data_IF_707530056141
#
_entry.id   IF_707530056141
#
_cell.length_a   1.000
_cell.length_b   1.000
_cell.length_c   1.000
_cell.angle_alpha   90.00
_cell.angle_beta   90.00
_cell.angle_gamma   90.00
#
_symmetry.space_group_name_H-M   'P 1'
#
loop_
_entity.id
_entity.type
_entity.pdbx_description
1 polymer ?
#
# COMPACT_ATOMS: atom_id res chain seq x y z
N UNK A 1 -6.97 57.76 -17.75
CA UNK A 1 -6.48 59.24 -16.56
C UNK A 1 -7.41 59.78 -15.73
N UNK A 2 -7.73 59.57 -14.10
CA UNK A 2 -8.35 59.77 -13.34
C UNK A 2 -7.50 59.41 -12.36
N UNK A 3 -6.97 60.52 -11.46
CA UNK A 3 -6.55 60.31 -10.32
C UNK A 3 -7.37 60.13 -9.52
N UNK A 4 -7.13 59.60 -7.67
CA UNK A 4 -6.64 60.61 -6.55
C UNK A 4 -6.80 59.40 -5.40
N UNK A 5 -5.60 60.09 -4.32
CA UNK A 5 -5.75 59.42 -3.09
C UNK A 5 -6.26 58.19 -2.30
N UNK A 6 -4.91 57.48 -1.81
CA UNK A 6 -5.29 56.51 -0.56
C UNK A 6 -5.08 57.68 0.34
N UNK A 7 -5.89 56.85 1.76
CA UNK A 7 -4.90 57.58 2.87
C UNK A 7 -4.24 56.28 3.50
N UNK A 8 -3.30 57.40 4.22
CA UNK A 8 -2.37 56.55 4.98
C UNK A 8 -2.77 56.21 6.21
N UNK A 9 -2.84 54.98 7.18
CA UNK A 9 -3.66 54.87 8.61
C UNK A 9 -2.38 54.46 9.37
N UNK A 10 -1.58 55.10 9.95
CA UNK A 10 -0.63 54.81 11.22
C UNK A 10 -1.41 54.96 12.77
N UNK A 11 -1.59 53.32 13.11
CA UNK A 11 -1.48 53.18 14.46
C UNK A 11 -0.30 52.13 14.91
N UNK A 12 0.38 52.47 15.52
CA UNK A 12 0.45 52.37 16.97
C UNK A 12 0.76 51.60 17.98
N UNK A 13 1.15 51.17 18.48
CA UNK A 13 1.61 50.32 20.35
C UNK A 13 0.66 49.84 20.68
N UNK A 14 0.88 48.30 20.73
CA UNK A 14 1.18 47.70 21.81
C UNK A 14 2.11 46.82 21.85
N UNK A 15 3.50 47.46 22.50
CA UNK A 15 4.22 46.18 22.94
C UNK A 15 4.28 45.52 24.27
N UNK A 16 3.05 44.23 24.15
CA UNK A 16 2.68 43.98 25.37
C UNK A 16 3.91 42.85 25.53
N UNK A 17 4.92 43.55 26.31
CA UNK A 17 6.19 42.33 27.12
C UNK A 17 5.43 41.02 27.65
N UNK A 18 5.86 40.38 27.49
CA UNK A 18 4.94 38.79 27.64
C UNK A 18 5.90 38.99 29.84
N UNK A 19 4.74 38.92 30.59
CA UNK A 19 5.21 38.82 32.06
C UNK A 19 6.12 37.69 32.33
N UNK A 20 7.39 38.24 32.57
CA UNK A 20 8.62 36.96 32.79
C UNK A 20 7.93 36.58 34.60
N UNK A 21 7.78 35.64 34.93
CA UNK A 21 7.17 35.51 36.15
C UNK A 21 7.93 35.78 37.19
N UNK A 22 8.47 36.65 38.33
CA UNK A 22 9.26 37.04 39.24
C UNK A 22 9.47 35.85 40.25
N UNK A 23 9.70 34.39 40.12
CA UNK A 23 9.48 33.54 40.98
C UNK A 23 10.86 32.66 40.98
N UNK A 24 12.13 33.14 40.13
CA UNK A 24 13.17 32.04 40.92
C UNK A 24 14.50 32.95 41.34
N UNK A 25 14.25 32.93 42.93
CA UNK A 25 14.83 34.03 43.21
C UNK A 25 16.46 32.53 44.22
N UNK A 26 16.94 31.97 43.74
CA UNK A 26 17.99 30.85 43.41
C UNK A 26 19.32 31.62 44.74
N UNK A 27 18.70 32.19 46.64
CA UNK A 27 19.97 32.39 46.88
C UNK A 27 20.68 31.09 47.83
N UNK A 28 21.47 30.66 46.51
CA UNK A 28 22.60 29.51 46.89
C UNK A 28 23.86 29.97 45.86
N UNK A 29 24.67 31.07 46.88
CA UNK A 29 25.84 31.66 46.53
C UNK A 29 27.07 30.95 45.78
N UNK A 30 26.74 29.82 44.88
CA UNK A 30 27.36 29.57 44.09
C UNK A 30 27.71 30.05 42.50
N UNK A 31 28.53 30.68 42.14
CA UNK A 31 28.54 31.15 40.56
C UNK A 31 28.28 30.15 39.85
N UNK A 32 26.92 30.96 38.68
CA UNK A 32 26.98 29.95 37.93
C UNK A 32 28.14 29.02 37.15
N UNK A 33 28.55 27.75 37.00
CA UNK A 33 29.44 27.46 36.53
C UNK A 33 29.10 27.20 34.74
N UNK A 34 29.48 28.40 34.25
CA UNK A 34 29.62 28.36 33.09
C UNK A 34 30.02 27.38 32.42
N UNK A 35 29.47 26.32 31.49
CA UNK A 35 29.82 25.42 30.57
C UNK A 35 30.48 25.99 29.32
N UNK A 36 31.99 25.90 29.50
CA UNK A 36 32.00 26.61 28.03
C UNK A 36 31.34 26.26 26.73
N UNK A 37 30.88 26.85 26.25
CA UNK A 37 30.10 26.36 24.88
C UNK A 37 30.52 25.39 24.51
N UNK A 38 30.08 24.08 24.31
CA UNK A 38 30.97 23.15 23.45
C UNK A 38 30.73 22.96 22.36
N UNK A 39 31.54 23.52 21.35
CA UNK A 39 32.02 23.83 19.86
C UNK A 39 31.86 22.73 19.21
N UNK A 40 30.81 21.76 19.38
CA UNK A 40 30.04 20.89 18.24
C UNK A 40 30.78 21.98 17.01
N UNK A 41 32.07 21.04 16.27
CA UNK A 41 32.39 21.77 15.35
C UNK A 41 31.67 21.41 14.08
N UNK A 42 31.09 22.34 13.30
CA UNK A 42 30.13 21.79 12.52
C UNK A 42 30.23 21.01 11.31
N UNK A 43 29.22 20.19 11.30
CA UNK A 43 29.81 18.90 10.38
C UNK A 43 30.01 19.19 8.96
N UNK A 44 31.30 18.82 8.28
CA UNK A 44 31.59 19.14 6.92
C UNK A 44 30.87 19.49 5.66
N UNK A 45 30.61 20.78 5.29
CA UNK A 45 29.20 21.04 4.65
C UNK A 45 29.14 20.45 2.97
N UNK A 46 30.41 19.26 3.08
CA UNK A 46 29.88 18.34 1.50
C UNK A 46 29.24 17.47 1.68
N UNK A 47 28.89 16.60 2.78
CA UNK A 47 27.93 15.53 3.39
C UNK A 47 26.55 16.07 3.51
N UNK A 48 26.30 17.27 4.34
CA UNK A 48 24.95 17.74 3.73
C UNK A 48 24.71 18.22 2.43
N UNK A 49 25.39 18.71 1.69
CA UNK A 49 25.07 18.76 0.47
C UNK A 49 24.57 17.48 -0.93
N UNK A 50 25.31 16.14 0.03
CA UNK A 50 25.43 15.31 -0.70
C UNK A 50 24.20 14.42 0.22
N UNK A 51 23.71 14.45 0.94
CA UNK A 51 22.63 13.99 1.08
C UNK A 51 21.02 14.53 1.32
N UNK A 52 21.33 15.96 0.89
CA UNK A 52 20.48 16.58 0.38
C UNK A 52 19.99 16.16 -1.02
N UNK A 53 21.05 16.01 -1.84
CA UNK A 53 20.92 15.69 -3.65
C UNK A 53 20.41 14.27 -3.30
N UNK A 54 20.83 13.39 -2.88
CA UNK A 54 20.03 11.70 -2.56
C UNK A 54 18.68 11.86 -2.30
N UNK A 55 18.53 12.70 -1.37
CA UNK A 55 16.53 12.74 -0.90
C UNK A 55 16.32 13.52 -2.23
N UNK A 56 16.95 14.64 -2.75
CA UNK A 56 16.02 14.79 -3.79
C UNK A 56 15.62 14.29 -5.02
N UNK A 57 16.47 13.00 -5.34
CA UNK A 57 16.55 11.83 -6.26
C UNK A 57 15.86 11.12 -5.69
N UNK A 58 15.56 10.77 -4.89
CA UNK A 58 14.71 9.54 -4.28
C UNK A 58 13.10 10.23 -4.08
N UNK A 59 12.82 11.35 -3.98
CA UNK A 59 11.73 12.24 -4.24
C UNK A 59 11.52 11.89 -5.75
N UNK A 60 12.02 12.50 -6.86
CA UNK A 60 12.23 12.66 -8.50
C UNK A 60 12.32 10.82 -8.23
N UNK A 61 13.00 10.25 -8.54
CA UNK A 61 12.50 8.69 -8.80
C UNK A 61 10.78 8.05 -7.82
N UNK A 62 10.68 8.76 -6.57
CA UNK A 62 9.39 8.01 -6.67
C UNK A 62 8.09 9.02 -7.19
N UNK A 63 8.53 10.56 -7.53
CA UNK A 63 7.50 10.69 -8.48
C UNK A 63 7.37 10.43 -9.84
N UNK A 64 8.22 10.13 -10.48
CA UNK A 64 8.26 8.95 -12.07
C UNK A 64 7.29 7.73 -11.99
N UNK A 65 7.61 7.01 -11.04
CA UNK A 65 7.02 5.73 -10.46
C UNK A 65 5.94 6.35 -10.44
N UNK A 66 4.94 7.41 -9.60
CA UNK A 66 4.11 7.52 -9.47
C UNK A 66 2.92 7.69 -10.57
N UNK A 67 3.80 8.94 -11.25
CA UNK A 67 3.29 8.86 -12.98
C UNK A 67 3.23 7.91 -13.86
N UNK A 68 4.02 7.26 -13.97
CA UNK A 68 4.18 5.77 -14.73
C UNK A 68 2.74 5.25 -14.40
N UNK A 69 2.73 5.02 -13.34
CA UNK A 69 1.54 4.09 -12.27
C UNK A 69 0.14 4.79 -13.01
N UNK A 70 -0.13 6.22 -12.91
CA UNK A 70 -1.14 6.86 -13.40
C UNK A 70 -1.25 6.60 -14.96
N UNK A 71 -0.03 6.97 -15.48
CA UNK A 71 0.02 6.41 -17.01
C UNK A 71 -1.05 5.14 -17.56
N UNK A 72 -0.28 4.22 -16.73
CA UNK A 72 -1.01 2.99 -16.96
C UNK A 72 -2.17 2.70 -16.78
N UNK A 73 -2.97 3.67 -15.73
CA UNK A 73 -4.02 3.34 -15.89
C UNK A 73 -5.04 4.49 -16.42
N UNK A 74 -4.36 5.40 -17.15
CA UNK A 74 -5.20 6.23 -18.10
C UNK A 74 -5.11 5.56 -19.40
N UNK A 75 -4.38 4.61 -19.53
CA UNK A 75 -3.94 3.45 -20.58
C UNK A 75 -4.91 2.62 -21.02
N UNK A 76 -5.02 2.15 -19.71
CA UNK A 76 -6.06 1.05 -19.46
C UNK A 76 -7.82 1.73 -19.43
N UNK A 77 -7.96 2.56 -18.67
CA UNK A 77 -9.10 3.45 -18.97
C UNK A 77 -9.60 3.89 -20.51
N UNK A 78 -8.17 4.78 -21.34
CA UNK A 78 -8.97 4.64 -22.58
C UNK A 78 -9.28 3.08 -23.83
N UNK A 79 -8.21 2.36 -22.90
CA UNK A 79 -8.64 0.90 -23.40
C UNK A 79 -9.88 0.56 -23.47
N UNK A 80 -10.02 0.55 -21.81
CA UNK A 80 -12.06 0.11 -21.53
C UNK A 80 -13.11 1.15 -22.32
N UNK A 81 -12.63 2.07 -22.75
CA UNK A 81 -13.85 2.87 -23.22
C UNK A 81 -13.74 2.62 -24.50
N UNK A 82 -12.67 2.35 -25.25
CA UNK A 82 -12.59 2.02 -26.76
C UNK A 82 -12.88 0.65 -26.62
N UNK A 83 -13.11 -0.07 -26.28
CA UNK A 83 -14.11 -1.64 -25.86
C UNK A 83 -15.24 -1.19 -25.84
N UNK A 84 -15.66 -0.32 -25.12
CA UNK A 84 -17.42 0.36 -24.75
C UNK A 84 -17.95 0.66 -26.11
N UNK A 85 -16.99 1.32 -26.67
CA UNK A 85 -17.66 2.26 -27.51
C UNK A 85 -17.46 1.20 -28.88
N UNK A 86 -16.66 0.44 -29.13
CA UNK A 86 -16.88 -0.39 -30.01
C UNK A 86 -18.36 -1.60 -29.70
N UNK A 87 -18.40 -1.92 -28.58
CA UNK A 87 -19.45 -2.73 -28.47
C UNK A 87 -20.88 -1.62 -28.70
N UNK A 88 -21.20 -0.49 -28.04
CA UNK A 88 -22.22 0.45 -28.20
C UNK A 88 -22.31 0.47 -29.76
N UNK A 89 -21.52 1.02 -30.54
CA UNK A 89 -21.07 1.00 -31.87
C UNK A 89 -21.40 -0.27 -32.28
N UNK A 90 -21.27 -1.54 -32.27
CA UNK A 90 -21.87 -2.83 -32.87
C UNK A 90 -23.25 -2.89 -32.32
N UNK A 91 -23.56 -3.08 -31.02
CA UNK A 91 -25.20 -2.97 -31.22
C UNK A 91 -25.83 -1.84 -31.89
N UNK A 92 -25.56 -0.68 -32.20
CA UNK A 92 -26.45 0.13 -32.85
C UNK A 92 -26.52 -0.22 -34.67
N UNK A 93 -25.56 -0.78 -34.57
CA UNK A 93 -25.52 -1.31 -36.09
C UNK A 93 -26.51 -2.58 -36.21
N UNK A 94 -26.29 -3.55 -35.27
CA UNK A 94 -27.37 -4.57 -35.42
C UNK A 94 -28.97 -4.57 -35.10
N UNK A 95 -28.86 -2.72 -34.44
CA UNK A 95 -30.41 -2.80 -33.99
C UNK A 95 -31.12 -1.84 -35.52
N UNK A 96 -30.24 -1.18 -36.09
CA UNK A 96 -30.23 -0.53 -37.56
C UNK A 96 -30.15 -1.35 -38.53
N UNK A 97 -30.14 -2.96 -38.39
CA UNK A 97 -29.89 -3.68 -39.44
C UNK A 97 -29.09 -3.46 -40.50
N UNK A 98 -28.02 -2.88 -40.18
CA UNK A 98 -26.47 -2.92 -41.03
C UNK A 98 -25.36 -4.05 -40.98
N UNK A 99 -24.77 -4.43 -41.93
CA UNK A 99 -23.99 -5.23 -41.93
C UNK A 99 -22.73 -5.04 -40.83
N UNK A 100 -22.10 -6.33 -40.36
CA UNK A 100 -21.00 -6.16 -39.06
C UNK A 100 -20.08 -6.85 -39.77
N UNK A 101 -20.16 -7.01 -40.44
CA UNK A 101 -19.04 -8.01 -41.15
C UNK A 101 -17.45 -7.37 -41.25
N UNK A 102 -17.55 -5.83 -41.64
CA UNK A 102 -16.97 -4.69 -41.92
C UNK A 102 -16.42 -4.75 -40.38
N UNK A 103 -16.76 -4.48 -39.40
CA UNK A 103 -16.45 -4.49 -38.13
C UNK A 103 -15.86 -5.80 -37.55
N UNK A 104 -16.21 -7.01 -37.72
CA UNK A 104 -15.78 -8.36 -37.54
C UNK A 104 -14.62 -8.64 -38.28
N UNK A 105 -14.20 -7.92 -39.24
CA UNK A 105 -12.78 -8.31 -40.33
C UNK A 105 -11.73 -7.62 -39.63
N UNK A 106 -11.45 -6.73 -38.48
CA UNK A 106 -10.03 -6.43 -38.30
C UNK A 106 -9.12 -7.89 -37.71
N UNK A 107 -9.70 -8.71 -37.60
CA UNK A 107 -8.66 -10.55 -37.03
C UNK A 107 -8.22 -10.48 -38.36
N UNK A 108 -8.53 -10.44 -39.89
CA UNK A 108 -7.75 -10.95 -41.21
C UNK A 108 -6.63 -10.28 -41.13
N UNK A 109 -6.79 -8.72 -41.24
CA UNK A 109 -6.18 -7.02 -41.78
C UNK A 109 -4.62 -7.73 -40.59
N UNK A 110 -4.95 -8.13 -39.34
CA UNK A 110 -4.10 -8.15 -38.16
C UNK A 110 -3.38 -9.58 -38.36
N UNK A 111 -3.45 -10.22 -38.84
CA UNK A 111 -2.90 -11.82 -39.65
C UNK A 111 -1.76 -11.58 -40.91
N UNK A 112 -2.45 -10.03 -41.31
CA UNK A 112 -1.16 -9.67 -42.65
C UNK A 112 -0.36 -8.75 -42.23
N UNK A 113 -0.81 -7.95 -41.33
CA UNK A 113 0.22 -6.81 -40.73
C UNK A 113 1.49 -7.84 -39.70
N UNK A 114 1.18 -8.51 -39.05
CA UNK A 114 1.60 -9.66 -38.13
C UNK A 114 2.83 -10.48 -38.68
N UNK A 115 2.20 -11.17 -40.14
CA UNK A 115 3.09 -11.93 -41.24
C UNK A 115 4.26 -10.28 -41.45
N UNK A 116 3.97 -9.29 -41.78
CA UNK A 116 5.02 -8.32 -42.28
C UNK A 116 5.81 -7.87 -41.28
N UNK A 117 5.68 -7.63 -39.92
CA UNK A 117 6.51 -7.51 -38.96
C UNK A 117 7.12 -8.80 -38.32
N UNK A 118 7.05 -9.81 -39.11
CA UNK A 118 7.20 -11.11 -38.68
C UNK A 118 8.70 -11.22 -39.81
N UNK A 119 8.08 -10.91 -41.54
CA UNK A 119 9.53 -10.59 -42.47
C UNK A 119 10.63 -9.59 -42.16
N UNK A 120 9.63 -8.44 -41.61
CA UNK A 120 10.75 -7.63 -41.16
C UNK A 120 12.08 -7.65 -39.93
N UNK A 121 11.31 -8.78 -39.25
CA UNK A 121 12.33 -9.27 -37.77
C UNK A 121 13.59 -10.18 -38.50
N UNK A 122 13.23 -11.06 -39.61
CA UNK A 122 14.40 -11.82 -40.45
C UNK A 122 15.64 -11.48 -41.15
N UNK A 123 14.85 -10.33 -41.61
CA UNK A 123 15.33 -9.20 -42.90
C UNK A 123 16.23 -8.35 -42.86
N UNK A 124 17.24 -7.62 -41.82
CA UNK A 124 17.84 -6.25 -41.43
C UNK A 124 18.77 -6.22 -40.57
N UNK A 125 20.53 -6.43 -41.39
CA UNK A 125 21.90 -5.57 -40.93
C UNK A 125 21.96 -5.93 -39.33
N UNK A 126 22.99 -6.09 -39.74
CA UNK A 126 24.19 -6.58 -38.65
C UNK A 126 24.79 -5.09 -37.63
N UNK A 127 23.74 -4.80 -36.67
CA UNK A 127 24.10 -3.38 -36.46
C UNK A 127 24.21 -4.11 -34.50
N UNK A 128 25.57 -4.21 -34.16
CA UNK A 128 26.18 -4.12 -32.81
C UNK A 128 25.92 -2.83 -32.07
N UNK A 129 24.62 -4.00 -31.05
CA UNK A 129 24.35 -3.15 -29.83
C UNK A 129 24.58 -3.63 -28.66
N UNK A 130 25.76 -3.22 -27.76
CA UNK A 130 26.17 -3.19 -26.39
C UNK A 130 25.45 -3.99 -25.59
N UNK A 131 25.14 -5.27 -25.45
CA UNK A 131 24.64 -5.86 -23.84
C UNK A 131 25.05 -5.79 -23.05
N UNK A 132 24.33 -4.56 -21.77
CA UNK A 132 24.93 -4.81 -20.72
C UNK A 132 24.33 -5.30 -19.91
N UNK A 133 24.94 -6.46 -19.67
CA UNK A 133 24.53 -7.61 -18.71
C UNK A 133 24.88 -6.90 -17.57
N UNK A 134 24.19 -6.26 -16.65
CA UNK A 134 24.10 -6.11 -15.39
C UNK A 134 24.15 -7.43 -14.29
N UNK A 135 25.33 -8.40 -13.95
CA UNK A 135 25.40 -9.54 -13.09
C UNK A 135 24.33 -9.15 -11.47
N UNK A 136 23.41 -10.05 -11.35
CA UNK A 136 22.62 -10.24 -10.51
C UNK A 136 23.58 -10.80 -9.55
N UNK A 137 24.56 -10.59 -8.78
CA UNK A 137 25.27 -11.64 -7.90
C UNK A 137 25.49 -10.72 -6.88
N UNK A 138 26.02 -9.42 -6.75
CA UNK A 138 26.04 -8.92 -5.93
C UNK A 138 25.51 -8.41 -4.44
N UNK A 139 24.33 -8.15 -5.19
CA UNK A 139 23.31 -8.22 -4.34
C UNK A 139 22.66 -8.66 -2.83
N UNK A 140 22.98 -10.48 -2.99
CA UNK A 140 22.86 -11.25 -2.12
C UNK A 140 23.98 -11.50 -1.20
N UNK A 141 25.05 -10.57 -0.98
CA UNK A 141 25.95 -11.22 -0.17
C UNK A 141 25.85 -9.56 1.11
N UNK A 142 24.96 -9.08 0.79
CA UNK A 142 24.97 -7.66 2.08
C UNK A 142 23.74 -8.42 2.61
N UNK A 143 23.13 -8.89 2.70
CA UNK A 143 22.01 -9.38 3.31
C UNK A 143 22.14 -10.03 4.59
N UNK A 144 23.63 -10.94 4.08
CA UNK A 144 24.10 -12.12 5.13
C UNK A 144 24.99 -11.51 6.46
N UNK A 145 25.51 -9.60 6.26
CA UNK A 145 26.16 -9.78 7.22
C UNK A 145 25.08 -8.91 7.99
N UNK A 146 24.02 -8.14 8.32
CA UNK A 146 23.32 -7.56 8.69
C UNK A 146 22.62 -8.33 9.82
N UNK A 147 22.21 -10.01 9.10
CA UNK A 147 21.79 -10.51 10.15
C UNK A 147 22.54 -10.75 11.15
N UNK A 148 23.77 -10.97 11.19
CA UNK A 148 24.77 -11.91 12.37
C UNK A 148 25.19 -10.77 13.52
N UNK A 149 24.83 -9.44 12.73
CA UNK A 149 24.78 -8.33 14.27
C UNK A 149 24.18 -7.82 15.41
N UNK A 150 22.76 -8.64 15.17
CA UNK A 150 21.50 -8.30 15.61
C UNK A 150 21.58 -9.62 16.52
N UNK A 151 21.71 -10.65 16.61
CA UNK A 151 22.01 -12.24 17.43
C UNK A 151 22.92 -11.72 18.73
N UNK A 152 23.95 -10.93 18.13
CA UNK A 152 24.60 -10.40 19.52
C UNK A 152 24.60 -9.79 20.93
N UNK A 153 23.96 -8.92 20.96
CA UNK A 153 23.27 -8.54 21.76
C UNK A 153 22.25 -9.25 22.82
N UNK A 154 21.58 -10.10 22.74
CA UNK A 154 20.77 -10.32 23.22
C UNK A 154 20.99 -11.92 24.56
N UNK A 155 22.31 -12.13 24.75
CA UNK A 155 22.60 -13.24 25.80
C UNK A 155 23.34 -13.07 27.18
N UNK A 156 22.99 -11.62 27.46
CA UNK A 156 23.71 -10.44 28.97
C UNK A 156 22.55 -10.42 29.95
N UNK A 157 22.42 -11.70 30.36
CA UNK A 157 21.70 -12.04 31.71
C UNK A 157 22.07 -13.27 32.61
N UNK A 158 22.01 -12.88 33.97
CA UNK A 158 21.53 -13.66 35.15
C UNK A 158 22.74 -13.42 35.98
N UNK A 159 22.69 -12.48 37.37
CA UNK A 159 22.91 -12.81 38.59
C UNK A 159 22.39 -12.06 39.89
N UNK A 160 21.42 -13.01 40.20
CA UNK A 160 20.71 -12.40 41.64
C UNK A 160 21.67 -11.80 42.21
N UNK A 161 20.50 -10.97 43.99
CA UNK A 161 19.97 -10.93 44.68
C UNK A 161 18.89 -10.13 45.15
N UNK A 162 18.23 -10.26 45.98
CA UNK A 162 17.16 -9.12 46.62
C UNK A 162 17.40 -8.59 47.73
N UNK A 163 16.34 -7.81 47.99
CA UNK A 163 16.66 -6.72 49.59
C UNK A 163 16.47 -4.94 48.88
N UNK A 164 15.54 -4.16 49.86
CA UNK A 164 14.86 -4.01 50.61
C UNK A 164 14.23 -2.60 50.53
N UNK A 165 13.05 -2.35 51.22
CA UNK A 165 12.09 -1.43 51.04
C UNK A 165 12.91 -0.60 51.93
N UNK A 166 12.21 0.91 51.51
CA UNK A 166 11.82 2.34 52.51
C UNK A 166 12.29 3.56 51.26
N UNK A 167 10.96 4.47 52.03
CA UNK A 167 10.87 5.74 51.45
C UNK A 167 11.75 6.66 51.64
N UNK A 168 11.64 7.75 50.75
CA UNK A 168 10.83 8.10 49.57
C UNK A 168 11.34 9.55 48.54
N UNK A 169 10.57 9.53 47.57
CA UNK A 169 10.95 10.83 46.35
C UNK A 169 11.87 12.02 46.98
N UNK A 170 12.75 12.24 46.08
CA UNK A 170 13.17 13.05 45.45
C UNK A 170 14.34 13.41 44.52
N UNK A 171 14.49 13.71 43.05
CA UNK A 171 15.05 13.73 42.33
C UNK A 171 16.10 12.90 41.65
N UNK A 172 15.55 12.08 40.92
CA UNK A 172 15.53 10.82 39.70
C UNK A 172 15.73 11.77 38.48
N UNK A 173 15.25 13.22 38.43
CA UNK A 173 14.90 13.96 37.07
C UNK A 173 16.44 14.45 36.47
N UNK A 174 17.89 14.34 36.75
CA UNK A 174 19.24 14.25 36.75
C UNK A 174 19.88 13.12 36.40
N UNK A 175 19.50 12.18 36.75
CA UNK A 175 19.65 10.57 36.01
C UNK A 175 19.74 11.17 34.31
N UNK A 176 20.84 10.48 33.39
CA UNK A 176 20.89 10.91 32.43
C UNK A 176 19.83 9.44 31.78
N UNK A 177 19.15 9.50 30.88
CA UNK A 177 18.15 8.09 30.50
C UNK A 177 18.59 6.72 30.32
N UNK A 178 20.07 6.78 30.50
CA UNK A 178 20.61 5.36 30.42
C UNK A 178 20.96 4.58 31.16
N UNK A 179 20.39 6.05 32.29
CA UNK A 179 21.17 5.13 33.95
C UNK A 179 19.95 4.98 34.75
N UNK A 180 18.48 5.32 34.03
CA UNK A 180 17.65 4.93 35.16
C UNK A 180 17.21 2.94 35.18
N UNK A 181 16.66 2.88 36.35
CA UNK A 181 16.26 1.48 36.00
C UNK A 181 15.08 1.02 35.27
N UNK A 182 15.17 -0.22 34.91
CA UNK A 182 14.43 -0.94 33.75
C UNK A 182 12.81 0.04 34.29
N UNK A 183 12.15 -0.34 35.60
CA UNK A 183 11.10 -0.08 36.18
C UNK A 183 10.53 1.31 35.93
N UNK A 184 11.72 2.03 35.86
CA UNK A 184 11.41 3.89 35.90
C UNK A 184 11.45 4.21 34.43
N UNK A 185 11.82 3.21 33.69
CA UNK A 185 11.88 3.76 31.94
C UNK A 185 10.60 3.32 31.83
N UNK A 186 10.22 2.06 32.01
CA UNK A 186 8.36 1.12 31.55
C UNK A 186 7.68 2.34 32.03
N UNK A 187 7.83 2.99 33.22
CA UNK A 187 6.54 4.09 33.73
C UNK A 187 6.77 5.11 32.97
N UNK A 188 7.87 5.86 32.36
CA UNK A 188 8.25 6.94 31.54
C UNK A 188 7.87 6.74 30.19
N UNK A 189 7.62 4.98 30.11
CA UNK A 189 7.09 5.21 28.49
C UNK A 189 5.94 5.35 28.93
N UNK A 190 4.98 4.57 29.33
CA UNK A 190 3.65 4.76 29.80
C UNK A 190 3.23 6.31 30.56
N UNK A 191 3.71 6.92 30.81
CA UNK A 191 3.41 8.76 30.59
C UNK A 191 3.58 8.79 29.35
N UNK A 192 4.82 8.80 28.48
CA UNK A 192 4.73 9.01 27.31
C UNK A 192 4.01 8.61 26.05
N UNK A 193 3.04 7.37 26.57
CA UNK A 193 2.41 6.73 25.58
C UNK A 193 1.08 8.13 26.22
N UNK A 194 0.11 7.89 27.42
CA UNK A 194 -0.51 8.82 27.73
C UNK A 194 -0.73 10.17 27.66
N UNK A 195 0.70 10.71 27.66
CA UNK A 195 1.00 12.44 26.83
C UNK A 195 0.10 12.12 25.35
N UNK A 196 0.77 11.33 24.75
CA UNK A 196 0.32 10.77 22.73
C UNK A 196 -0.95 10.48 22.68
N UNK A 197 -1.62 9.59 23.74
CA UNK A 197 -3.26 9.74 23.74
C UNK A 197 -3.85 11.03 23.86
N UNK A 198 -3.77 11.46 25.03
CA UNK A 198 -4.02 12.78 25.31
C UNK A 198 -4.10 13.80 24.15
N UNK A 199 -2.94 13.38 23.47
CA UNK A 199 -2.45 14.66 22.35
C UNK A 199 -3.26 14.53 21.32
N UNK A 200 -3.37 13.26 20.66
CA UNK A 200 -4.45 13.04 19.65
C UNK A 200 -6.05 12.76 20.06
N UNK A 201 -6.55 12.72 21.29
CA UNK A 201 -7.75 13.10 21.26
C UNK A 201 -8.15 14.62 22.03
N UNK A 202 -7.31 15.32 22.23
CA UNK A 202 -7.09 16.90 22.35
C UNK A 202 -6.64 17.37 20.87
N UNK A 203 -6.61 16.53 19.83
CA UNK A 203 -6.28 17.20 18.90
C UNK A 203 -7.67 17.89 17.77
N UNK A 204 -8.08 19.42 18.38
CA UNK A 204 -9.01 19.58 17.47
C UNK A 204 -8.72 19.93 16.03
N UNK A 205 -9.06 19.09 15.12
CA UNK A 205 -8.97 19.56 13.26
C UNK A 205 -9.44 20.22 13.12
N UNK A 206 -10.74 20.45 13.37
CA UNK A 206 -12.03 21.67 12.99
C UNK A 206 -11.53 22.77 13.11
N UNK A 207 -10.93 23.02 14.47
CA UNK A 207 -10.07 24.80 14.40
C UNK A 207 -8.76 24.23 13.80
N UNK A 208 -7.97 23.37 13.45
CA UNK A 208 -6.97 23.33 12.64
C UNK A 208 -7.41 23.71 11.26
N UNK A 209 -8.28 23.09 11.06
CA UNK A 209 -8.85 23.21 9.32
C UNK A 209 -9.92 25.02 9.18
N UNK A 210 -10.25 24.94 10.30
CA UNK A 210 -11.00 26.56 10.20
C UNK A 210 -9.66 27.77 10.15
N UNK A 211 -8.93 27.78 11.14
CA UNK A 211 -7.86 28.51 11.11
C UNK A 211 -6.63 28.52 10.14
N UNK A 212 -6.66 27.64 9.44
CA UNK A 212 -6.39 27.37 7.99
C UNK A 212 -6.54 28.15 6.53
N UNK A 213 -6.38 29.95 6.62
CA UNK A 213 -6.61 30.25 5.70
C UNK A 213 -6.25 30.24 4.18
N UNK A 214 -5.50 29.06 3.73
CA UNK A 214 -5.41 28.35 2.42
C UNK A 214 -6.56 28.22 2.00
N UNK A 215 -7.32 29.49 0.82
CA UNK A 215 -8.24 29.38 -0.35
C UNK A 215 -8.04 28.02 -0.63
N UNK A 216 -7.38 27.40 -1.15
CA UNK A 216 -6.44 25.90 -2.02
C UNK A 216 -7.16 25.13 -1.41
N UNK A 217 -6.79 25.06 0.18
CA UNK A 217 -7.60 23.76 0.80
C UNK A 217 -9.20 24.09 0.93
N UNK A 218 -9.50 25.33 1.30
CA UNK A 218 -11.07 25.47 1.60
C UNK A 218 -11.32 25.12 0.29
N UNK A 219 -11.66 25.63 -0.89
CA UNK A 219 -11.66 25.06 -2.35
C UNK A 219 -11.67 23.27 -2.34
N UNK A 220 -10.26 22.87 -2.04
CA UNK A 220 -10.34 21.29 -2.08
C UNK A 220 -11.80 20.55 -1.33
N UNK A 221 -11.84 20.96 0.15
CA UNK A 221 -12.51 20.34 0.93
C UNK A 221 -13.78 20.76 0.50
N UNK A 222 -13.88 21.77 -0.12
CA UNK A 222 -15.72 22.17 -0.85
C UNK A 222 -15.95 21.35 -1.75
N UNK A 223 -14.67 21.10 -2.35
CA UNK A 223 -14.63 20.30 -3.93
C UNK A 223 -15.32 18.61 -2.92
N UNK A 224 -14.64 17.77 -2.50
CA UNK A 224 -14.66 16.64 -1.70
C UNK A 224 -16.23 16.90 -1.26
N UNK A 225 -16.75 18.08 -0.07
CA UNK A 225 -18.25 17.82 0.16
C UNK A 225 -19.26 17.66 -1.03
N UNK A 226 -18.61 18.60 -1.92
CA UNK A 226 -19.84 18.52 -3.09
C UNK A 226 -19.75 17.60 -4.07
N UNK A 227 -18.56 16.34 -4.47
CA UNK A 227 -18.28 15.64 -4.65
C UNK A 227 -19.24 14.45 -3.69
N UNK A 228 -19.33 14.42 -2.72
CA UNK A 228 -19.89 13.42 -1.41
C UNK A 228 -21.46 13.94 -1.74
N UNK A 229 -21.93 15.06 -1.65
CA UNK A 229 -23.51 15.32 -2.10
C UNK A 229 -23.73 15.19 -3.44
N UNK A 230 -23.07 14.95 -4.16
CA UNK A 230 -23.39 14.59 -5.59
C UNK A 230 -22.90 13.22 -5.87
N UNK A 231 -22.12 12.61 -5.53
CA UNK A 231 -22.24 11.32 -5.07
C UNK A 231 -23.95 10.28 -5.50
N UNK A 232 -24.03 9.87 -6.31
CA UNK A 232 -25.51 8.92 -6.20
C UNK A 232 -25.32 8.31 -4.71
N UNK A 233 -26.01 7.99 -3.93
CA UNK A 233 -26.39 7.64 -2.57
C UNK A 233 -25.75 6.04 -2.71
N UNK A 234 -24.52 5.88 -1.85
CA UNK A 234 -24.48 4.55 -2.08
C UNK A 234 -25.69 3.21 -1.86
N UNK A 235 -26.87 3.49 -1.56
CA UNK A 235 -28.37 2.75 -1.76
C UNK A 235 -28.52 2.55 -3.54
N UNK A 236 -28.32 4.36 -3.96
CA UNK A 236 -28.42 3.73 -6.10
C UNK A 236 -27.87 3.32 -5.91
N UNK A 237 -26.27 3.14 -5.89
CA UNK A 237 -25.35 2.53 -6.43
C UNK A 237 -25.56 1.07 -6.10
N UNK A 238 -26.18 0.85 -4.97
CA UNK A 238 -26.41 -0.79 -4.78
C UNK A 238 -28.20 -1.27 -5.72
N UNK A 239 -28.78 -0.16 -5.87
CA UNK A 239 -30.05 -0.36 -6.91
C UNK A 239 -29.50 -0.80 -8.14
N UNK A 240 -28.17 -0.10 -8.88
CA UNK A 240 -28.03 0.42 -10.11
C UNK A 240 -27.50 -1.31 -10.18
N UNK A 241 -26.75 -2.42 -9.07
CA UNK A 241 -26.17 -3.65 -9.53
C UNK A 241 -27.47 -4.34 -9.45
N UNK A 242 -28.29 -3.93 -8.47
CA UNK A 242 -29.45 -5.37 -8.23
C UNK A 242 -30.23 -5.04 -9.96
N UNK A 243 -31.02 -3.88 -10.18
CA UNK A 243 -31.02 -3.77 -11.64
C UNK A 243 -30.54 -4.73 -12.81
N UNK A 244 -28.68 -4.27 -12.99
CA UNK A 244 -28.25 -5.29 -13.70
C UNK A 244 -27.94 -6.61 -13.54
N UNK A 245 -28.17 -6.91 -12.46
CA UNK A 245 -28.38 -8.22 -11.99
C UNK A 245 -29.37 -8.89 -11.93
N UNK A 246 -30.69 -8.79 -11.71
CA UNK A 246 -31.56 -9.17 -12.45
C UNK A 246 -32.16 -9.13 -14.12
N UNK A 247 -31.58 -8.01 -14.68
CA UNK A 247 -31.56 -7.50 -16.42
C UNK A 247 -30.45 -8.85 -17.09
N UNK A 248 -29.64 -8.90 -16.11
CA UNK A 248 -28.82 -10.32 -16.99
C UNK A 248 -29.39 -11.62 -16.76
N UNK A 249 -29.88 -12.05 -15.37
CA UNK A 249 -31.02 -13.34 -15.13
C UNK A 249 -32.09 -13.30 -15.90
N UNK A 250 -32.79 -12.29 -16.20
CA UNK A 250 -33.90 -11.86 -17.35
C UNK A 250 -33.35 -12.66 -18.39
N UNK A 251 -32.44 -11.89 -19.13
CA UNK A 251 -31.52 -12.12 -20.33
C UNK A 251 -31.42 -13.56 -21.03
N UNK A 252 -31.03 -13.91 -19.79
CA UNK A 252 -30.47 -15.51 -19.50
C UNK A 252 -31.40 -16.33 -19.17
N UNK A 253 -32.61 -15.55 -18.99
CA UNK A 253 -33.78 -17.01 -19.16
C UNK A 253 -34.24 -16.71 -20.24
N UNK A 254 -34.45 -15.29 -21.18
CA UNK A 254 -34.87 -15.74 -22.12
C UNK A 254 -34.62 -16.23 -23.25
N UNK A 255 -32.88 -16.01 -23.26
CA UNK A 255 -31.47 -17.26 -24.27
C UNK A 255 -32.17 -18.20 -24.04
N UNK A 256 -32.26 -19.30 -22.31
CA UNK A 256 -33.10 -20.16 -22.67
C UNK A 256 -33.93 -20.96 -22.76
N UNK A 257 -35.05 -19.73 -23.16
CA UNK A 257 -36.64 -19.96 -23.04
C UNK A 257 -36.87 -20.47 -24.99
N UNK A 258 -36.26 -19.94 -25.65
CA UNK A 258 -35.66 -20.18 -26.90
C UNK A 258 -35.05 -21.39 -27.18
N UNK A 259 -34.09 -21.92 -26.57
CA UNK A 259 -33.56 -23.25 -26.30
C UNK A 259 -33.93 -24.46 -26.17
N UNK A 260 -35.02 -24.54 -25.26
CA UNK A 260 -35.77 -25.64 -24.64
C UNK A 260 -37.63 -25.67 -25.78
N UNK A 261 -38.03 -24.35 -26.53
CA UNK A 261 -39.17 -24.53 -26.59
C UNK A 261 -39.37 -26.28 -28.27
N UNK A 262 -37.65 -26.67 -28.16
CA UNK A 262 -37.22 -27.54 -30.17
C UNK A 262 -36.75 -29.04 -29.59
N UNK A 263 -36.79 -29.37 -28.85
CA UNK A 263 -36.17 -30.61 -27.87
C UNK A 263 -36.93 -31.38 -27.22
N UNK A 264 -38.19 -32.36 -28.16
CA UNK A 264 -38.90 -32.83 -27.23
C UNK A 264 -38.17 -34.22 -27.05
N UNK A 265 -38.31 -35.08 -26.17
CA UNK A 265 -38.24 -36.06 -25.63
C UNK A 265 -37.16 -36.54 -24.53
N UNK A 266 -37.22 -36.38 -22.94
CA UNK A 266 -37.34 -37.94 -22.15
C UNK A 266 -36.19 -37.45 -21.29
N UNK A 267 -36.46 -37.37 -20.06
CA UNK A 267 -35.53 -37.35 -19.15
C UNK A 267 -34.16 -38.78 -19.14
N UNK A 268 -32.97 -38.28 -20.00
CA UNK A 268 -32.05 -39.77 -19.64
C UNK A 268 -31.06 -39.48 -18.63
N UNK A 269 -31.27 -40.57 -18.18
CA UNK A 269 -30.30 -41.14 -16.98
C UNK A 269 -29.17 -41.66 -17.54
N UNK A 270 -27.71 -40.47 -16.98
CA UNK A 270 -26.51 -41.55 -17.04
C UNK A 270 -26.09 -40.46 -16.07
N UNK A 271 -25.55 -41.56 -14.85
CA UNK A 271 -24.38 -43.22 -15.26
C UNK A 271 -23.17 -42.64 -16.24
N UNK A 272 -22.16 -42.10 -16.10
CA UNK A 272 -21.22 -42.81 -16.42
C UNK A 272 -20.07 -42.17 -14.76
N UNK A 273 -19.74 -43.70 -14.92
CA UNK A 273 -18.48 -43.81 -13.97
C UNK A 273 -17.39 -44.10 -14.05
N UNK A 274 -16.24 -44.03 -13.17
CA UNK A 274 -15.11 -44.69 -13.09
C UNK A 274 -13.83 -45.10 -14.77
N UNK A 275 -12.69 -44.17 -14.20
CA UNK A 275 -11.81 -45.31 -14.85
C UNK A 275 -10.55 -44.20 -15.08
N UNK A 276 -9.93 -44.59 -14.27
CA UNK A 276 -7.73 -44.54 -14.17
C UNK A 276 -7.23 -43.87 -15.20
N UNK A 277 -6.02 -43.23 -15.48
CA UNK A 277 -4.71 -43.90 -15.19
C UNK A 277 -3.61 -42.58 -14.98
N UNK A 278 -2.65 -42.81 -14.54
CA UNK A 278 -1.42 -42.44 -13.98
C UNK A 278 -0.26 -43.40 -15.47
N UNK A 279 0.50 -43.37 -15.42
CA UNK A 279 1.46 -42.95 -14.10
C UNK A 279 2.39 -40.98 -15.13
N UNK A 280 3.63 -41.14 -15.20
CA UNK A 280 4.96 -42.24 -14.52
C UNK A 280 5.68 -41.36 -13.11
N UNK A 281 6.43 -41.84 -12.86
CA UNK A 281 7.76 -41.69 -12.05
C UNK A 281 8.85 -40.96 -12.89
N UNK A 282 9.57 -40.48 -13.09
CA UNK A 282 10.75 -39.94 -13.61
C UNK A 282 12.07 -39.39 -12.12
N UNK A 283 13.07 -40.27 -11.94
CA UNK A 283 13.91 -39.62 -10.98
C UNK A 283 15.33 -39.10 -11.39
N UNK A 284 14.92 -37.48 -10.96
CA UNK A 284 16.88 -37.26 -10.68
C UNK A 284 17.79 -36.73 -9.36
N UNK A 285 18.59 -37.82 -9.40
CA UNK A 285 19.33 -37.49 -8.19
C UNK A 285 19.98 -36.62 -8.22
N UNK A 286 20.36 -35.67 -7.45
CA UNK A 286 20.98 -34.57 -7.74
C UNK A 286 21.24 -34.23 -5.61
N UNK A 287 22.16 -34.51 -5.06
CA UNK A 287 22.82 -34.72 -3.55
C UNK A 287 23.13 -33.00 -3.19
N UNK A 288 22.45 -32.23 -2.37
CA UNK A 288 22.53 -31.40 -1.37
C UNK A 288 22.57 -31.16 -0.20
N UNK A 289 22.90 -32.83 0.27
CA UNK A 289 23.74 -31.69 1.78
C UNK A 289 24.23 -30.69 2.30
N UNK A 290 23.43 -29.87 3.11
CA UNK A 290 22.71 -29.91 4.36
C UNK A 290 22.77 -29.07 5.16
N UNK A 291 22.06 -28.06 5.52
CA UNK A 291 21.67 -27.29 6.54
C UNK A 291 20.13 -26.96 7.00
N UNK A 292 19.96 -27.76 8.41
CA UNK A 292 19.02 -27.47 8.99
C UNK A 292 17.09 -27.19 8.26
N UNK A 293 16.64 -28.21 8.04
CA UNK A 293 15.35 -28.58 8.03
C UNK A 293 14.92 -28.93 9.45
N UNK A 294 14.81 -28.20 10.21
CA UNK A 294 14.05 -28.04 11.92
C UNK A 294 13.67 -26.89 12.39
N UNK A 295 12.48 -26.89 10.99
CA UNK A 295 11.20 -26.30 12.26
C UNK A 295 9.80 -27.21 11.46
N UNK A 296 9.67 -28.80 11.59
CA UNK A 296 8.74 -29.32 11.54
C UNK A 296 8.09 -29.03 12.48
N UNK A 297 7.28 -27.78 12.83
CA UNK A 297 6.25 -27.72 13.75
C UNK A 297 5.23 -28.82 13.14
N UNK A 298 4.82 -29.46 14.11
CA UNK A 298 3.26 -30.44 13.56
C UNK A 298 1.73 -29.76 14.02
N UNK A 299 1.23 -29.75 12.80
CA UNK A 299 0.04 -29.78 12.81
C UNK A 299 -0.53 -29.86 11.24
N UNK A 300 -0.09 -30.51 10.91
CA UNK A 300 -0.72 -31.39 9.35
C UNK A 300 -2.61 -31.37 9.98
N UNK A 301 -3.12 -31.06 10.48
CA UNK A 301 -4.42 -31.04 10.63
C UNK A 301 -5.44 -30.94 9.78
N UNK A 302 -6.22 -32.52 9.17
CA UNK A 302 -6.59 -32.39 7.73
C UNK A 302 -7.64 -31.79 7.45
N UNK A 303 -6.95 -30.72 6.83
CA UNK A 303 -7.61 -29.68 6.13
C UNK A 303 -9.22 -29.81 5.47
N UNK A 304 -10.37 -29.47 5.61
CA UNK A 304 -11.03 -30.17 4.84
C UNK A 304 -11.51 -29.21 3.44
N UNK A 305 -11.34 -29.87 2.51
CA UNK A 305 -11.24 -29.60 0.82
C UNK A 305 -11.63 -28.33 0.39
N UNK A 306 -13.38 -28.03 0.65
CA UNK A 306 -13.36 -27.10 0.83
C UNK A 306 -13.01 -25.83 1.57
N UNK A 307 -12.37 -25.76 2.60
CA UNK A 307 -12.11 -24.40 2.94
C UNK A 307 -10.45 -24.38 2.19
N UNK A 308 -9.60 -25.14 1.66
CA UNK A 308 -8.85 -25.48 0.90
C UNK A 308 -9.39 -24.41 -0.47
N UNK A 309 -10.23 -24.86 -1.19
CA UNK A 309 -10.78 -24.28 -2.47
C UNK A 309 -11.06 -23.05 -2.13
N UNK A 310 -11.93 -22.36 -0.92
CA UNK A 310 -11.97 -20.67 -0.74
C UNK A 310 -11.07 -20.16 -0.54
N UNK A 311 -9.99 -20.41 0.36
CA UNK A 311 -9.04 -19.87 0.45
C UNK A 311 -8.04 -19.73 -0.90
N UNK A 312 -8.28 -20.82 -2.34
CA UNK A 312 -7.99 -20.52 -3.40
C UNK A 312 -8.33 -19.82 -4.58
N UNK A 313 -10.11 -19.65 -4.13
CA UNK A 313 -10.88 -18.75 -4.94
C UNK A 313 -10.63 -17.26 -4.26
N UNK A 314 -10.06 -17.14 -2.97
CA UNK A 314 -10.57 -15.84 -2.50
C UNK A 314 -9.10 -15.00 -3.36
N UNK A 315 -8.08 -15.69 -3.02
CA UNK A 315 -6.58 -15.58 -3.91
C UNK A 315 -6.37 -15.31 -5.07
N UNK A 316 -7.87 -15.88 -5.95
CA UNK A 316 -8.01 -15.72 -7.65
C UNK A 316 -8.96 -14.61 -8.02
N UNK A 317 -9.39 -14.19 -6.83
CA UNK A 317 -10.30 -13.13 -7.01
C UNK A 317 -9.71 -11.90 -6.80
N UNK A 318 -8.93 -11.81 -5.62
CA UNK A 318 -7.71 -10.24 -5.75
C UNK A 318 -6.27 -10.85 -5.44
N UNK A 319 -5.98 -10.50 -6.88
CA UNK A 319 -4.23 -11.18 -7.07
C UNK A 319 -3.28 -10.42 -6.32
N UNK A 320 -3.86 -8.96 -5.53
CA UNK A 320 -2.97 -8.24 -4.55
C UNK A 320 -2.13 -9.17 -3.44
N UNK A 321 -3.52 -9.52 -2.93
CA UNK A 321 -3.81 -10.56 -1.76
C UNK A 321 -3.06 -11.83 -1.88
N UNK A 322 -3.01 -12.37 -2.99
CA UNK A 322 -1.92 -13.54 -3.81
C UNK A 322 -0.60 -13.33 -3.46
N UNK A 323 -0.15 -11.94 -3.39
CA UNK A 323 1.42 -11.58 -3.01
C UNK A 323 1.84 -11.34 -1.99
N UNK A 324 1.15 -10.81 -1.07
CA UNK A 324 1.17 -10.88 0.18
C UNK A 324 0.65 -12.12 1.70
N UNK A 325 -0.39 -13.13 0.91
CA UNK A 325 -0.60 -13.81 2.15
C UNK A 325 -0.67 -15.11 1.19
N UNK A 326 0.01 -16.15 2.06
CA UNK A 326 0.07 -17.79 1.62
C UNK A 326 -1.62 -18.21 1.58
N UNK A 327 -1.80 -19.15 0.86
CA UNK A 327 -3.33 -19.96 0.78
C UNK A 327 -3.43 -20.45 2.60
N UNK A 328 -2.31 -20.61 3.34
CA UNK A 328 -2.26 -21.27 4.53
C UNK A 328 -2.74 -19.50 5.70
N UNK A 329 -2.63 -18.50 5.57
CA UNK A 329 -2.88 -16.97 5.59
C UNK A 329 -4.16 -16.88 5.05
N UNK A 330 -4.29 -16.81 3.95
CA UNK A 330 -5.96 -16.28 3.55
C UNK A 330 -6.81 -17.58 4.22
N UNK A 331 -6.41 -18.69 4.22
CA UNK A 331 -7.82 -19.77 5.02
C UNK A 331 -7.78 -19.56 6.68
N UNK A 332 -6.74 -19.11 7.25
CA UNK A 332 -6.86 -18.44 8.46
C UNK A 332 -7.39 -17.48 8.98
N UNK A 333 -7.78 -16.17 7.85
CA UNK A 333 -8.57 -15.08 7.70
C UNK A 333 -9.49 -15.57 7.81
N UNK A 334 -10.05 -16.31 6.51
CA UNK A 334 -11.12 -16.66 6.71
C UNK A 334 -12.05 -17.67 7.70
N UNK A 335 -11.28 -17.79 8.75
CA UNK A 335 -11.71 -19.12 9.53
C UNK A 335 -12.08 -17.95 10.78
N UNK A 336 -11.24 -17.10 10.85
CA UNK A 336 -11.01 -15.86 11.53
C UNK A 336 -12.33 -14.89 11.31
N UNK A 337 -12.70 -14.74 10.02
CA UNK A 337 -14.07 -14.04 9.58
C UNK A 337 -15.27 -14.76 9.88
N UNK A 338 -15.50 -16.32 10.35
CA UNK A 338 -16.27 -17.29 10.48
C UNK A 338 -16.84 -17.59 11.75
N UNK A 339 -16.24 -16.75 12.82
CA UNK A 339 -15.93 -16.92 14.10
C UNK A 339 -16.56 -15.63 14.84
#
# INVERSE_FOLDING_TARGET
>A
MGAEDGPAAQQSSSSKQPFLPSGMATELGLPPIAKPPIQRDAPPPDMVTKHKRYILNEIQKERAKREGKIQAKADELAHKQKLSDFSSGLRSRILNGQDVSDKWAPAAAAKEERAFRTARATGGDDGCVAETTVDDKDISALDAEMAALVDGALSGAVKDKPLSDSKPKKQKDKLPAWALTEEDAEKKEEEEEAELLSFVDDLDYDQYIEGCDDADLKEALRLMAEAEAEAPSLEDAMQEEKWKSNFAIAMNHLANKDAVGMAGGGPAKSMFSRGSQGPPELGTTGEKKGWNSSTKGGDDDAVPASKLAAAQAFLSEDPDMAKMHSTKSARALLEKAQE
#
